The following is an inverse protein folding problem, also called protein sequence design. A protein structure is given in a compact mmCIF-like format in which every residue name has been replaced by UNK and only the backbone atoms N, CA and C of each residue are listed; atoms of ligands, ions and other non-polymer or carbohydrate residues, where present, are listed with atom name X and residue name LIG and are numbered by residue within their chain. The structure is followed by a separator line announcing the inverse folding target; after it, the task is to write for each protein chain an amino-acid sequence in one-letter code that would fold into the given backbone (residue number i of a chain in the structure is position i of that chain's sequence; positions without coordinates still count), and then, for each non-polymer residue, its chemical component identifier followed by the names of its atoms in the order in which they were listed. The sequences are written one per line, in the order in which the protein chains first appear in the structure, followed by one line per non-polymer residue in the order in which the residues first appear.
data_IF_918261882307
#
_entry.id   IF_918261882307
#
_cell.length_a   1.000
_cell.length_b   1.000
_cell.length_c   1.000
_cell.angle_alpha   90.00
_cell.angle_beta   90.00
_cell.angle_gamma   90.00
#
_symmetry.space_group_name_H-M   'P 1'
#
loop_
_entity.id
_entity.type
_entity.pdbx_description
1 polymer ?
#
# COMPACT_ATOMS: atom_id res chain seq x y z
N UNK A 1 -11.58 -8.03 -20.38
CA UNK A 1 -11.61 -8.62 -19.07
C UNK A 1 -10.63 -8.43 -17.82
N UNK A 2 -10.83 -7.60 -17.16
CA UNK A 2 -11.83 -7.15 -16.31
C UNK A 2 -11.40 -7.91 -14.98
N UNK A 3 -10.15 -7.57 -13.95
CA UNK A 3 -10.24 -8.15 -12.73
C UNK A 3 -9.71 -6.59 -12.04
N UNK A 4 -10.52 -5.71 -11.71
CA UNK A 4 -10.37 -4.51 -10.43
C UNK A 4 -10.36 -5.04 -9.61
N UNK A 5 -8.90 -6.42 -9.38
CA UNK A 5 -9.37 -6.86 -8.05
C UNK A 5 -8.52 -5.65 -7.07
N UNK A 6 -8.95 -4.51 -6.87
CA UNK A 6 -9.12 -3.33 -5.78
C UNK A 6 -10.54 -4.08 -4.73
N UNK A 7 -10.41 -4.80 -4.01
CA UNK A 7 -11.33 -5.42 -2.99
C UNK A 7 -10.75 -5.36 -2.15
N UNK A 8 -11.54 -4.19 -1.20
CA UNK A 8 -11.39 -3.98 0.02
C UNK A 8 -11.10 -4.99 0.63
N UNK A 9 -9.98 -4.88 1.24
CA UNK A 9 -9.53 -5.95 1.95
C UNK A 9 -10.63 -6.19 3.40
N UNK A 10 -11.03 -7.54 2.88
CA UNK A 10 -11.95 -7.92 4.36
C UNK A 10 -11.61 -7.55 5.62
N UNK A 11 -11.91 -6.00 6.38
CA UNK A 11 -11.20 -6.40 7.68
C UNK A 11 -11.05 -6.96 8.75
N UNK A 12 -10.62 -7.92 8.45
CA UNK A 12 -10.51 -8.99 9.48
C UNK A 12 -8.80 -10.02 10.16
N UNK A 13 -8.00 -9.24 9.82
CA UNK A 13 -6.24 -9.23 10.18
C UNK A 13 -5.83 -8.19 10.24
N UNK A 14 -5.26 -8.02 11.65
CA UNK A 14 -4.30 -6.77 12.21
C UNK A 14 -3.61 -6.70 11.77
N UNK A 15 -2.39 -7.57 11.04
CA UNK A 15 -1.28 -7.31 10.33
C UNK A 15 -1.53 -7.53 8.91
N UNK A 16 -0.36 -7.12 7.87
CA UNK A 16 -0.40 -7.41 6.17
C UNK A 16 1.01 -7.80 6.51
N UNK A 17 1.31 -8.67 5.12
CA UNK A 17 2.31 -9.31 4.75
C UNK A 17 3.51 -7.99 4.03
N UNK A 18 4.56 -7.85 4.22
CA UNK A 18 5.49 -6.97 3.13
C UNK A 18 4.90 -6.92 1.39
N UNK A 19 4.66 -7.95 0.81
CA UNK A 19 3.69 -8.07 -0.31
C UNK A 19 2.75 -7.40 -0.35
N UNK A 20 1.99 -7.08 0.47
CA UNK A 20 0.47 -6.37 0.73
C UNK A 20 0.72 -4.82 0.76
N UNK A 21 1.47 -4.77 1.96
CA UNK A 21 1.84 -3.61 1.84
C UNK A 21 2.88 -2.67 1.10
N UNK A 22 3.53 -3.16 -0.22
CA UNK A 22 4.12 -2.62 -1.33
C UNK A 22 3.06 -2.66 -2.03
N UNK A 23 1.96 -3.11 -2.34
CA UNK A 23 0.89 -3.27 -3.57
C UNK A 23 0.62 -2.13 -3.10
N UNK A 24 -0.25 -1.53 -1.58
CA UNK A 24 -1.00 -0.88 -1.08
C UNK A 24 -0.23 0.39 -0.99
N UNK A 25 1.01 0.44 -0.70
CA UNK A 25 1.25 1.86 -0.68
C UNK A 25 2.25 2.23 -2.40
N UNK A 26 2.16 1.43 -3.44
CA UNK A 26 2.87 1.44 -4.32
C UNK A 26 4.44 1.80 -4.36
N UNK A 27 4.99 1.09 -3.18
CA UNK A 27 6.41 1.39 -2.94
C UNK A 27 7.55 -0.27 -3.59
N UNK A 28 8.41 0.24 -3.57
CA UNK A 28 9.17 -1.13 -4.37
C UNK A 28 9.71 -1.74 -2.69
N UNK A 29 10.18 -2.99 -2.88
CA UNK A 29 11.13 -3.60 -1.59
C UNK A 29 12.22 -3.45 -0.88
N UNK A 30 12.80 -2.43 -1.82
CA UNK A 30 13.99 -1.74 -1.34
C UNK A 30 13.48 -0.28 -0.72
N UNK A 31 12.18 0.29 -0.93
CA UNK A 31 11.91 1.50 -0.25
C UNK A 31 11.34 0.80 0.79
N UNK A 32 10.39 -0.10 1.06
CA UNK A 32 9.97 -0.45 1.97
C UNK A 32 10.89 -1.08 3.51
N UNK A 33 12.09 -1.68 3.00
CA UNK A 33 13.15 -1.85 3.63
C UNK A 33 13.67 -0.75 4.34
N UNK A 34 13.91 0.25 3.57
CA UNK A 34 14.70 1.48 3.97
C UNK A 34 13.60 2.00 4.73
N UNK A 35 12.80 2.13 4.84
CA UNK A 35 11.42 2.99 5.54
C UNK A 35 11.49 2.15 7.54
N UNK A 36 11.29 0.47 7.13
CA UNK A 36 11.98 -0.01 8.25
C UNK A 36 13.08 0.33 8.70
N UNK A 37 14.28 0.12 8.08
CA UNK A 37 15.68 0.74 8.71
C UNK A 37 15.60 2.40 9.49
N UNK A 38 14.73 3.03 8.31
CA UNK A 38 15.03 4.25 9.29
C UNK A 38 13.78 4.69 10.34
N UNK A 39 13.53 3.12 10.67
CA UNK A 39 12.18 3.41 11.79
C UNK A 39 10.32 4.50 11.22
N UNK A 40 10.56 4.26 10.08
CA UNK A 40 9.27 4.77 9.83
C UNK A 40 8.26 4.22 9.67
N UNK A 41 8.60 3.11 9.58
CA UNK A 41 7.55 1.70 9.52
C UNK A 41 7.74 1.00 10.30
N UNK A 42 6.75 1.11 11.90
CA UNK A 42 6.91 -0.45 12.61
C UNK A 42 6.15 -1.70 11.95
N UNK A 43 7.34 -2.71 11.84
CA UNK A 43 6.83 -3.80 12.07
C UNK A 43 7.04 -5.06 13.01
N UNK A 44 6.12 -6.27 12.65
CA UNK A 44 6.64 -7.63 13.75
C UNK A 44 7.28 -8.83 13.23
N UNK A 45 8.35 -9.39 13.99
CA UNK A 45 8.59 -10.12 13.02
C UNK A 45 8.34 -11.71 13.77
N UNK A 46 7.55 -12.17 13.11
CA UNK A 46 7.34 -13.48 13.14
C UNK A 46 8.08 -14.96 12.09
N UNK A 47 9.18 -15.04 12.72
CA UNK A 47 10.24 -16.62 12.87
C UNK A 47 11.06 -15.53 11.12
N UNK A 48 10.69 -15.66 9.96
CA UNK A 48 10.92 -15.16 8.89
C UNK A 48 10.79 -14.34 7.84
N UNK A 49 8.92 -14.07 8.28
CA UNK A 49 8.12 -13.48 8.02
C UNK A 49 7.93 -11.59 8.78
N UNK A 50 7.99 -10.58 8.26
CA UNK A 50 7.38 -9.34 8.48
C UNK A 50 6.10 -9.57 8.19
N UNK A 51 5.33 -9.00 9.49
CA UNK A 51 4.02 -8.15 9.54
C UNK A 51 4.30 -6.82 9.69
N UNK A 52 2.84 -5.85 9.40
CA UNK A 52 2.64 -5.08 9.12
C UNK A 52 1.52 -4.39 9.71
N UNK A 53 1.23 -3.45 11.23
CA UNK A 53 0.00 -3.45 11.29
C UNK A 53 -1.17 -2.48 10.09
N UNK A 54 -2.04 -3.07 9.55
CA UNK A 54 -2.90 -2.49 8.89
C UNK A 54 -3.11 -1.10 8.92
N UNK A 55 -3.32 -0.67 10.61
CA UNK A 55 -3.90 0.75 11.15
C UNK A 55 -2.64 1.97 10.64
N UNK A 56 -1.67 1.00 10.85
CA UNK A 56 -0.28 2.07 11.24
C UNK A 56 0.17 2.26 9.43
N UNK A 57 -0.03 1.28 8.52
CA UNK A 57 0.12 1.64 7.07
C UNK A 57 -1.20 2.48 6.26
N UNK A 58 -2.12 2.19 6.77
CA UNK A 58 -3.46 2.64 6.83
C UNK A 58 -2.99 4.34 6.88
N UNK A 59 -2.83 4.89 8.40
CA UNK A 59 -2.37 6.38 8.75
C UNK A 59 -1.47 6.67 7.76
N UNK A 60 -0.20 6.18 7.22
CA UNK A 60 0.76 6.20 6.41
C UNK A 60 0.24 6.61 4.59
N UNK A 61 -0.09 6.12 4.88
CA UNK A 61 -1.08 6.03 3.24
C UNK A 61 -2.07 7.57 3.47
N UNK A 62 -2.50 7.92 4.08
CA UNK A 62 -3.39 8.90 4.60
C UNK A 62 -2.66 10.27 4.56
N UNK A 63 -1.57 10.18 5.09
CA UNK A 63 -0.26 11.46 5.34
C UNK A 63 0.14 11.67 4.03
N UNK A 64 0.33 10.50 2.85
CA UNK A 64 0.87 11.03 1.66
C UNK A 64 0.15 10.93 0.85
N UNK A 65 -1.12 10.65 0.69
CA UNK A 65 -2.19 10.88 0.11
C UNK A 65 -3.08 12.88 0.31
N UNK A 66 -2.42 12.98 1.36
CA UNK A 66 -2.46 14.44 1.78
C UNK A 66 -1.80 15.49 1.16
N UNK A 67 -0.72 14.88 0.47
CA UNK A 67 0.17 15.54 -0.40
C UNK A 67 0.42 15.28 -2.00
N UNK A 68 -0.18 14.55 -2.40
CA UNK A 68 -0.70 13.98 -3.67
C UNK A 68 -2.47 14.68 -4.02
N UNK A 69 -2.82 15.98 -4.70
CA UNK A 69 -4.58 15.42 -4.86
C UNK A 69 -4.40 14.69 -5.88
N UNK A 70 -5.42 13.92 -5.48
CA UNK A 70 -6.29 12.82 -6.50
C UNK A 70 -6.23 13.40 -7.55
N UNK A 71 -5.56 12.73 -8.44
CA UNK A 71 -5.74 13.22 -9.95
C UNK A 71 -6.81 12.12 -10.60
N UNK A 72 -7.55 12.33 -10.44
CA UNK A 72 -9.11 12.24 -10.60
C UNK A 72 -8.35 11.17 -12.65
N UNK A 73 -8.36 10.06 -12.39
CA UNK A 73 -8.27 9.39 -13.57
C UNK A 73 -9.56 9.03 -14.23
N UNK A 74 -9.88 10.19 -14.65
CA UNK A 74 -11.11 10.15 -16.12
C UNK A 74 -10.43 9.19 -17.29
N UNK A 75 -11.60 8.03 -17.04
CA UNK A 75 -10.99 7.15 -18.39
C UNK A 75 -11.04 7.78 -19.51
N UNK A 76 -9.60 7.87 -19.86
CA UNK A 76 -9.07 8.83 -21.41
C UNK A 76 -9.48 7.56 -22.33
N UNK A 77 -10.75 7.68 -23.43
CA UNK A 77 -11.39 7.49 -24.18
C UNK A 77 -10.80 8.14 -25.08
N UNK A 78 -9.45 8.20 -25.81
CA UNK A 78 -8.73 8.26 -26.91
C UNK A 78 -9.75 7.63 -28.03
N UNK A 79 -10.80 8.15 -28.74
CA UNK A 79 -11.43 7.92 -29.79
C UNK A 79 -10.38 8.20 -30.67
N UNK A 80 -9.59 7.62 -31.48
CA UNK A 80 -8.84 7.75 -32.99
C UNK A 80 -8.29 6.74 -33.56
N UNK A 81 -8.72 6.39 -34.71
CA UNK A 81 -9.54 6.99 -35.85
C UNK A 81 -10.16 5.73 -36.80
#
# INVERSE_FOLDING_TARGET
MGKNHLLYYQFSKDYMHASDVMLFLKISRSTLHRMCNNGQIPYTQLGKVRLFPVEVIHKLLQHNLQNYPLQDTEPSQTEDQ
#
